data_IF_137790234102
#
_entry.id   IF_137790234102
#
_cell.length_a   1.000
_cell.length_b   1.000
_cell.length_c   1.000
_cell.angle_alpha   90.00
_cell.angle_beta   90.00
_cell.angle_gamma   90.00
#
_symmetry.space_group_name_H-M   'P 1'
#
loop_
_entity.id
_entity.type
_entity.pdbx_description
1 polymer ?
#
# COMPACT_ATOMS: atom_id res chain seq x y z
N UNK A 1 -16.25 20.64 -51.46
CA UNK A 1 -16.23 22.22 -50.42
C UNK A 1 -16.75 23.45 -50.62
N UNK A 2 -17.94 24.34 -50.17
CA UNK A 2 -18.21 25.24 -50.24
C UNK A 2 -17.10 26.33 -50.00
N UNK A 3 -17.12 27.45 -50.94
CA UNK A 3 -15.49 28.41 -50.97
C UNK A 3 -16.45 29.18 -49.73
N UNK A 4 -15.34 29.71 -49.06
CA UNK A 4 -16.23 30.70 -47.68
C UNK A 4 -16.27 32.03 -48.50
N UNK A 5 -17.44 33.11 -47.86
CA UNK A 5 -17.59 34.26 -48.82
C UNK A 5 -16.26 35.01 -48.48
N UNK A 6 -15.95 35.72 -49.88
CA UNK A 6 -14.65 36.87 -49.86
C UNK A 6 -14.07 37.26 -48.84
N UNK A 7 -15.17 38.21 -47.76
CA UNK A 7 -15.02 39.01 -47.06
C UNK A 7 -13.93 38.56 -45.73
N UNK A 8 -13.71 37.25 -45.23
CA UNK A 8 -13.64 36.32 -44.33
C UNK A 8 -12.16 36.32 -44.71
N UNK A 9 -12.03 35.84 -45.82
CA UNK A 9 -10.84 35.14 -46.94
C UNK A 9 -9.50 36.52 -46.58
N UNK A 10 -10.06 37.45 -46.80
CA UNK A 10 -9.04 38.68 -47.36
C UNK A 10 -8.97 39.66 -46.03
N UNK A 11 -9.71 39.31 -44.83
CA UNK A 11 -9.09 39.98 -43.56
C UNK A 11 -8.31 38.94 -42.91
N UNK A 12 -8.29 37.26 -43.17
CA UNK A 12 -7.16 36.72 -42.51
C UNK A 12 -6.00 37.19 -43.08
N UNK A 13 -5.74 37.32 -44.43
CA UNK A 13 -4.92 37.57 -45.21
C UNK A 13 -4.09 39.07 -44.55
N UNK A 14 -4.97 39.94 -44.35
CA UNK A 14 -4.52 41.26 -43.59
C UNK A 14 -3.52 40.78 -42.36
N UNK A 15 -4.25 39.93 -41.37
CA UNK A 15 -3.46 39.59 -40.21
C UNK A 15 -2.47 38.74 -40.25
N UNK A 16 -2.18 38.01 -41.53
CA UNK A 16 -1.01 37.44 -41.82
C UNK A 16 0.26 38.88 -42.19
N UNK A 17 0.14 39.81 -43.34
CA UNK A 17 0.67 40.40 -43.79
C UNK A 17 0.82 41.72 -42.52
N UNK A 18 -0.11 41.92 -41.60
CA UNK A 18 0.47 42.87 -40.26
C UNK A 18 1.22 41.92 -39.90
N UNK A 19 0.69 40.77 -39.17
CA UNK A 19 1.89 40.05 -38.46
C UNK A 19 2.86 39.43 -38.44
N UNK A 20 3.10 38.69 -39.82
CA UNK A 20 3.81 37.79 -39.94
C UNK A 20 2.98 36.43 -40.06
N UNK A 21 3.61 35.78 -41.30
CA UNK A 21 3.27 34.37 -42.03
C UNK A 21 4.19 33.49 -41.19
N UNK A 22 5.41 33.43 -40.30
CA UNK A 22 6.31 33.36 -39.33
C UNK A 22 5.29 33.41 -37.70
N UNK A 23 4.29 33.87 -37.31
CA UNK A 23 3.53 34.10 -36.27
C UNK A 23 1.82 33.23 -36.57
N UNK A 24 1.26 33.40 -37.81
CA UNK A 24 -0.05 33.09 -38.35
C UNK A 24 0.35 32.19 -39.60
N UNK A 25 -1.06 31.36 -39.45
CA UNK A 25 -1.21 30.55 -40.40
C UNK A 25 -2.78 30.79 -40.89
N UNK A 26 -3.48 30.68 -41.98
CA UNK A 26 -5.00 30.76 -42.03
C UNK A 26 -4.93 29.42 -43.33
N UNK A 27 -6.37 28.77 -42.63
CA UNK A 27 -7.26 28.57 -43.43
C UNK A 27 -8.39 28.92 -43.70
N UNK A 28 -9.06 28.59 -44.51
CA UNK A 28 -10.31 29.66 -45.39
C UNK A 28 -11.53 29.68 -44.44
N UNK A 29 -11.45 29.67 -43.13
CA UNK A 29 -12.10 30.42 -42.28
C UNK A 29 -11.28 30.70 -40.83
N UNK A 30 -10.02 30.38 -40.73
CA UNK A 30 -9.39 29.90 -39.15
C UNK A 30 -8.28 31.02 -39.00
N UNK A 31 -7.93 31.36 -38.15
CA UNK A 31 -6.39 31.79 -37.84
C UNK A 31 -5.75 31.10 -36.88
N UNK A 32 -4.86 30.51 -36.88
CA UNK A 32 -3.91 29.28 -35.92
C UNK A 32 -2.48 30.61 -36.03
N UNK A 33 -2.26 30.30 -34.72
CA UNK A 33 -1.27 30.75 -34.38
C UNK A 33 -0.31 29.28 -34.32
N UNK A 34 0.72 29.83 -35.04
CA UNK A 34 2.16 28.66 -35.03
C UNK A 34 2.76 28.70 -33.63
N UNK A 35 2.92 29.52 -33.22
CA UNK A 35 3.95 29.44 -31.50
C UNK A 35 3.06 29.35 -30.54
N UNK A 36 1.86 29.34 -30.29
CA UNK A 36 0.98 28.52 -28.92
C UNK A 36 0.14 27.67 -29.57
N UNK A 37 0.37 27.00 -30.85
CA UNK A 37 -0.60 26.02 -31.26
C UNK A 37 -1.71 25.66 -31.16
N UNK A 38 -2.47 26.87 -31.15
CA UNK A 38 -3.96 27.09 -30.78
C UNK A 38 -4.21 28.03 -32.12
N UNK A 39 -5.96 27.63 -32.02
CA UNK A 39 -6.75 29.08 -33.00
C UNK A 39 -6.83 29.96 -32.01
N UNK A 40 -6.84 31.20 -32.74
CA UNK A 40 -7.26 32.77 -32.55
C UNK A 40 -8.74 33.60 -33.07
N UNK A 41 -9.19 33.92 -32.18
CA UNK A 41 -10.16 34.49 -32.88
C UNK A 41 -9.96 35.74 -33.02
N UNK A 42 -10.21 35.41 -34.69
CA UNK A 42 -9.71 36.59 -35.65
C UNK A 42 -10.80 37.81 -36.18
N UNK A 43 -12.04 37.17 -35.53
CA UNK A 43 -12.83 38.65 -35.60
C UNK A 43 -12.98 40.05 -35.28
N UNK A 44 -12.34 40.00 -34.55
CA UNK A 44 -11.90 41.84 -33.64
C UNK A 44 -10.07 41.72 -34.01
N UNK A 45 -9.32 42.82 -34.40
CA UNK A 45 -8.25 42.95 -34.49
C UNK A 45 -7.75 42.63 -33.10
N UNK A 46 -8.01 43.63 -31.74
CA UNK A 46 -7.97 43.45 -30.62
C UNK A 46 -7.73 41.72 -29.92
N UNK A 47 -8.55 41.54 -30.58
CA UNK A 47 -8.30 39.66 -30.07
C UNK A 47 -6.93 39.43 -30.32
N UNK A 48 -6.55 39.45 -31.77
CA UNK A 48 -5.37 39.38 -31.81
C UNK A 48 -4.39 39.69 -31.23
N UNK A 49 -4.23 40.81 -30.89
CA UNK A 49 -3.31 41.47 -30.59
C UNK A 49 -3.29 40.98 -28.94
N UNK A 50 -4.26 40.78 -28.15
CA UNK A 50 -4.57 39.94 -26.59
C UNK A 50 -4.00 38.95 -26.79
N UNK A 51 -4.03 38.34 -27.33
CA UNK A 51 -3.47 37.03 -27.59
C UNK A 51 -1.36 37.08 -27.97
N UNK A 52 -1.31 37.83 -28.95
CA UNK A 52 0.35 38.08 -29.07
C UNK A 52 0.99 38.62 -27.95
N UNK A 53 0.30 39.49 -27.09
CA UNK A 53 1.03 39.59 -25.53
C UNK A 53 0.64 38.92 -24.70
N UNK A 54 0.28 37.34 -24.78
CA UNK A 54 0.07 36.63 -23.59
C UNK A 54 1.66 36.30 -23.53
N UNK A 55 2.42 35.94 -22.05
CA UNK A 55 3.19 35.54 -21.79
C UNK A 55 3.70 34.52 -22.23
N UNK A 56 2.52 33.23 -22.74
CA UNK A 56 2.95 32.10 -23.60
C UNK A 56 3.77 32.62 -24.79
N UNK A 57 2.74 33.51 -25.48
CA UNK A 57 3.31 33.64 -26.99
C UNK A 57 5.11 34.41 -27.30
N UNK A 58 4.44 34.92 -26.02
CA UNK A 58 6.26 35.95 -25.95
C UNK A 58 7.71 34.69 -25.23
N UNK A 59 7.49 34.21 -24.54
CA UNK A 59 8.38 32.83 -24.19
C UNK A 59 8.37 32.19 -26.30
N UNK A 60 7.10 31.83 -26.36
CA UNK A 60 7.33 30.99 -27.47
C UNK A 60 7.87 31.66 -28.68
N UNK A 61 8.13 32.48 -28.99
CA UNK A 61 8.92 34.02 -29.97
C UNK A 61 10.23 33.83 -29.20
N UNK A 62 11.07 34.09 -28.70
CA UNK A 62 12.13 34.20 -27.74
C UNK A 62 12.51 33.06 -27.94
N UNK A 63 12.07 31.45 -28.34
CA UNK A 63 12.81 29.99 -29.03
C UNK A 63 12.64 30.13 -29.73
N UNK A 64 11.62 30.51 -30.97
CA UNK A 64 12.06 30.62 -32.19
C UNK A 64 13.33 31.49 -32.88
N UNK A 65 13.42 32.74 -32.14
CA UNK A 65 15.12 33.60 -32.52
C UNK A 65 15.93 32.52 -32.22
N UNK A 66 15.83 31.68 -31.24
CA UNK A 66 17.33 30.77 -30.68
C UNK A 66 17.46 30.21 -31.44
N UNK A 67 16.78 29.32 -32.97
CA UNK A 67 16.87 28.08 -33.51
C UNK A 67 17.34 28.91 -34.73
N UNK A 68 18.43 28.18 -35.70
CA UNK A 68 18.28 28.09 -36.83
C UNK A 68 17.77 26.82 -37.75
N UNK A 69 16.80 27.84 -38.82
CA UNK A 69 15.73 27.43 -39.63
C UNK A 69 16.09 25.58 -39.93
N UNK A 70 14.97 24.86 -40.06
CA UNK A 70 15.00 23.44 -40.75
C UNK A 70 13.68 23.56 -40.67
N UNK A 71 13.25 23.44 -41.87
CA UNK A 71 11.75 23.34 -42.80
C UNK A 71 11.13 22.02 -42.19
N UNK A 72 9.67 22.17 -42.05
CA UNK A 72 8.61 21.50 -41.45
C UNK A 72 8.56 20.60 -42.56
N UNK A 73 7.87 19.24 -41.92
CA UNK A 73 7.35 17.93 -42.30
C UNK A 73 5.85 18.20 -41.85
N UNK A 74 4.70 17.82 -42.97
CA UNK A 74 3.47 17.43 -42.39
C UNK A 74 3.18 16.66 -41.81
N UNK A 75 2.99 16.67 -40.61
CA UNK A 75 2.07 15.24 -39.61
C UNK A 75 0.59 15.60 -39.65
N UNK A 76 0.17 14.48 -40.46
CA UNK A 76 -1.37 13.88 -39.92
C UNK A 76 -2.01 14.37 -38.60
N UNK A 77 -3.11 14.91 -38.74
CA UNK A 77 -4.24 14.58 -36.89
C UNK A 77 -3.95 13.43 -36.70
N UNK A 78 -3.66 12.76 -36.10
CA UNK A 78 -4.36 11.62 -34.90
C UNK A 78 -4.19 12.07 -33.44
N UNK A 79 -5.44 12.16 -33.10
CA UNK A 79 -5.56 11.51 -31.75
C UNK A 79 -4.44 12.37 -30.69
N UNK A 80 -4.27 12.90 -29.94
CA UNK A 80 -2.64 13.65 -29.06
C UNK A 80 -1.79 12.49 -28.41
N UNK A 81 -0.94 12.77 -28.74
CA UNK A 81 0.18 11.65 -28.72
C UNK A 81 0.61 11.91 -27.73
N UNK A 82 0.16 11.24 -26.18
CA UNK A 82 0.49 11.14 -24.95
C UNK A 82 2.21 11.30 -25.01
N UNK A 83 2.58 11.67 -24.04
CA UNK A 83 3.89 12.59 -24.60
C UNK A 83 4.37 10.76 -23.35
N UNK A 84 5.93 10.16 -24.18
CA UNK A 84 6.52 9.45 -23.83
C UNK A 84 7.36 9.61 -22.48
N UNK A 85 7.94 10.99 -22.31
CA UNK A 85 8.64 11.08 -21.11
C UNK A 85 7.50 11.49 -19.74
N UNK A 86 6.62 12.11 -19.83
CA UNK A 86 5.08 11.95 -18.93
C UNK A 86 5.19 10.58 -18.31
N UNK A 87 4.54 9.80 -19.13
CA UNK A 87 4.31 8.73 -19.02
C UNK A 87 5.23 7.58 -18.62
N UNK A 88 6.84 7.48 -18.78
CA UNK A 88 7.61 7.69 -18.44
C UNK A 88 8.60 7.93 -16.75
N UNK A 89 7.75 8.78 -16.37
CA UNK A 89 8.17 9.59 -15.12
C UNK A 89 7.15 9.20 -14.01
N UNK A 90 5.74 9.44 -14.70
CA UNK A 90 4.88 8.44 -13.96
C UNK A 90 5.33 7.47 -13.58
N UNK A 91 5.51 6.39 -14.36
CA UNK A 91 6.09 5.12 -14.17
C UNK A 91 7.10 4.58 -13.54
N UNK A 92 7.80 5.66 -13.30
CA UNK A 92 8.85 5.85 -12.68
C UNK A 92 9.00 6.12 -11.28
N UNK A 93 8.25 7.38 -10.88
CA UNK A 93 7.62 7.33 -9.60
C UNK A 93 6.60 7.03 -8.69
N UNK A 94 5.74 6.24 -9.71
CA UNK A 94 4.25 4.89 -8.96
C UNK A 94 5.46 3.76 -9.10
N UNK A 95 6.25 3.30 -9.73
CA UNK A 95 7.51 1.92 -9.66
C UNK A 95 7.99 2.42 -8.34
N UNK A 96 8.25 3.56 -7.76
CA UNK A 96 9.53 3.99 -6.78
C UNK A 96 8.82 4.10 -5.40
N UNK A 97 7.11 4.33 -5.67
CA UNK A 97 6.13 4.54 -4.43
C UNK A 97 6.93 6.11 -4.09
N UNK A 98 6.88 7.00 -5.12
CA UNK A 98 7.41 7.81 -4.75
C UNK A 98 5.91 8.79 -5.07
N UNK A 99 4.83 9.57 -4.13
CA UNK A 99 3.77 10.10 -4.49
C UNK A 99 4.21 11.39 -5.94
N UNK A 100 3.15 11.53 -6.65
CA UNK A 100 3.28 12.53 -7.68
C UNK A 100 3.08 13.56 -7.27
N UNK A 101 2.58 14.13 -5.77
CA UNK A 101 2.11 15.18 -5.57
C UNK A 101 4.00 15.87 -5.56
N UNK A 102 4.89 15.15 -4.84
CA UNK A 102 6.50 15.11 -5.02
C UNK A 102 6.60 16.35 -6.18
N UNK A 103 6.65 15.95 -7.14
CA UNK A 103 6.87 16.66 -8.31
C UNK A 103 6.50 18.16 -7.75
N UNK A 104 5.64 18.56 -7.30
CA UNK A 104 5.03 19.85 -7.04
C UNK A 104 6.23 20.94 -5.93
N UNK A 105 6.60 19.72 -5.02
CA UNK A 105 8.01 20.35 -4.98
C UNK A 105 8.99 21.51 -5.41
N UNK A 106 9.37 22.64 -5.38
CA UNK A 106 10.06 23.86 -6.20
C UNK A 106 11.36 22.71 -6.44
N UNK A 107 11.84 22.87 -5.49
CA UNK A 107 13.52 22.00 -5.53
C UNK A 107 13.44 20.82 -6.42
N UNK A 108 12.55 20.02 -6.43
CA UNK A 108 12.70 18.59 -6.95
C UNK A 108 12.18 18.72 -8.63
N UNK A 109 11.72 20.12 -8.69
CA UNK A 109 11.04 20.14 -9.92
C UNK A 109 12.10 20.82 -10.91
N UNK A 110 13.07 21.88 -10.37
CA UNK A 110 13.87 22.75 -11.17
C UNK A 110 15.08 21.81 -11.20
N UNK A 111 15.50 21.02 -10.11
CA UNK A 111 16.64 19.98 -10.65
C UNK A 111 15.95 19.03 -11.73
N UNK A 112 14.48 17.73 -11.91
CA UNK A 112 14.55 17.33 -12.81
C UNK A 112 14.76 18.44 -14.06
N UNK A 113 13.95 19.76 -14.26
CA UNK A 113 13.84 20.58 -15.90
C UNK A 113 15.25 20.35 -15.66
N UNK A 114 16.31 20.91 -14.76
CA UNK A 114 17.68 20.94 -15.05
C UNK A 114 18.38 20.40 -15.82
N UNK A 115 17.95 19.31 -15.62
CA UNK A 115 19.02 17.69 -15.69
C UNK A 115 18.11 17.15 -16.96
N UNK A 116 17.16 17.11 -17.03
CA UNK A 116 16.43 16.83 -18.11
C UNK A 116 15.75 17.30 -19.17
N UNK A 117 16.13 18.43 -19.38
CA UNK A 117 15.95 19.95 -20.37
C UNK A 117 14.43 19.61 -21.11
N UNK A 118 13.55 19.08 -20.09
CA UNK A 118 11.95 18.66 -20.51
C UNK A 118 11.02 19.68 -19.38
N UNK A 119 10.37 19.78 -20.02
CA UNK A 119 9.07 20.82 -18.56
C UNK A 119 8.69 19.46 -18.17
N UNK A 120 8.63 19.67 -16.48
CA UNK A 120 8.09 18.60 -15.59
C UNK A 120 6.34 18.75 -15.16
N UNK A 121 5.79 17.85 -15.97
CA UNK A 121 4.24 17.66 -15.95
C UNK A 121 3.71 17.98 -14.09
N UNK A 122 2.49 18.45 -13.82
CA UNK A 122 1.86 19.00 -12.73
C UNK A 122 1.38 17.55 -12.59
N UNK A 123 1.42 17.25 -11.30
CA UNK A 123 0.46 16.15 -10.51
C UNK A 123 -0.80 15.22 -11.00
N UNK A 124 -2.00 16.83 -11.68
CA UNK A 124 -2.99 16.33 -11.77
C UNK A 124 -3.26 15.65 -13.43
N UNK A 125 -1.90 16.65 -14.73
CA UNK A 125 -1.64 16.31 -15.39
C UNK A 125 -1.11 14.56 -15.36
N UNK A 126 -0.34 14.11 -14.61
CA UNK A 126 0.15 12.22 -14.32
C UNK A 126 -1.32 11.57 -14.12
N UNK A 127 -2.23 12.52 -13.31
CA UNK A 127 -3.25 11.38 -12.90
C UNK A 127 -4.19 11.29 -13.61
N UNK A 128 -4.66 11.91 -13.98
CA UNK A 128 -5.83 12.29 -15.63
C UNK A 128 -5.24 11.35 -16.89
N UNK A 129 -3.96 11.62 -17.01
CA UNK A 129 -3.35 11.40 -18.70
C UNK A 129 -2.92 9.98 -18.48
N UNK A 130 -2.59 9.45 -17.13
CA UNK A 130 -1.40 8.56 -17.56
C UNK A 130 -1.26 7.48 -16.69
N UNK A 131 -2.00 7.63 -15.41
CA UNK A 131 -2.32 6.55 -14.02
C UNK A 131 -3.01 5.34 -14.16
N UNK A 132 -4.19 5.91 -15.46
CA UNK A 132 -5.12 4.56 -15.77
C UNK A 132 -4.87 3.96 -16.60
N UNK A 133 -3.78 4.27 -18.08
CA UNK A 133 -3.28 3.30 -18.67
C UNK A 133 -1.80 2.44 -18.06
N UNK A 134 -1.50 3.47 -17.45
CA UNK A 134 -0.19 2.30 -16.51
C UNK A 134 -1.39 1.17 -15.80
N UNK A 135 -2.10 1.46 -15.44
CA UNK A 135 -3.20 0.57 -14.41
C UNK A 135 -3.60 -0.36 -15.26
N UNK A 136 -4.36 -0.10 -16.27
CA UNK A 136 -4.64 -0.81 -17.66
C UNK A 136 -3.46 -1.89 -18.04
N UNK A 137 -2.87 -1.49 -18.05
CA UNK A 137 -1.25 -2.39 -19.15
C UNK A 137 -0.64 -2.77 -17.66
N UNK A 138 -0.73 -2.52 -16.56
CA UNK A 138 -0.50 -3.27 -15.05
C UNK A 138 -1.43 -4.70 -15.05
N UNK A 139 -3.08 -4.87 -14.71
CA UNK A 139 -3.54 -5.40 -15.22
C UNK A 139 -3.47 -6.44 -16.13
N UNK A 140 -3.37 -5.86 -17.99
CA UNK A 140 -3.32 -7.04 -18.57
C UNK A 140 -1.83 -7.78 -18.33
N UNK A 141 -0.32 -6.81 -18.20
CA UNK A 141 0.23 -8.08 -17.56
C UNK A 141 -0.26 -9.09 -16.57
N UNK A 142 -0.39 -8.97 -15.51
CA UNK A 142 -1.17 -9.54 -14.76
C UNK A 142 -1.88 -10.89 -15.30
N UNK A 143 -3.54 -10.40 -16.29
CA UNK A 143 -3.83 -10.96 -16.70
C UNK A 143 -3.25 -12.10 -17.82
N UNK A 144 -1.93 -12.04 -18.77
CA UNK A 144 -0.95 -12.67 -19.08
C UNK A 144 -0.02 -13.68 -18.25
N UNK A 145 0.05 -12.91 -16.71
CA UNK A 145 1.19 -14.09 -16.39
C UNK A 145 -0.04 -15.45 -15.79
N UNK A 146 -1.56 -14.95 -15.24
CA UNK A 146 -2.04 -15.98 -14.51
C UNK A 146 -2.88 -16.95 -15.99
N UNK A 147 -3.03 -16.47 -17.20
CA UNK A 147 -3.76 -17.08 -18.19
C UNK A 147 -3.55 -18.54 -18.47
N UNK A 148 -4.45 -19.19 -18.05
CA UNK A 148 -4.20 -20.94 -18.53
C UNK A 148 -3.76 -21.55 -17.69
N UNK A 149 -3.26 -20.75 -16.60
CA UNK A 149 -2.61 -21.37 -15.18
C UNK A 149 -3.87 -21.87 -13.62
N UNK A 150 -4.02 -22.44 -12.79
CA UNK A 150 -4.93 -22.23 -11.65
C UNK A 150 -4.06 -21.22 -10.78
N UNK A 151 -5.22 -20.75 -9.96
CA UNK A 151 -4.89 -19.42 -8.87
C UNK A 151 -5.28 -19.37 -7.61
N UNK A 152 -4.61 -19.19 -6.99
CA UNK A 152 -4.82 -18.87 -5.28
C UNK A 152 -5.58 -17.40 -4.85
N UNK A 153 -6.56 -17.04 -4.24
CA UNK A 153 -7.11 -15.55 -4.18
C UNK A 153 -7.34 -15.75 -2.34
N UNK A 154 -6.58 -14.25 -1.84
CA UNK A 154 -6.94 -14.17 -0.74
C UNK A 154 -7.30 -12.66 -0.73
N UNK A 155 -7.87 -12.41 0.61
CA UNK A 155 -8.65 -11.44 0.81
C UNK A 155 -8.56 -11.20 2.27
N UNK A 156 -7.97 -9.75 2.66
CA UNK A 156 -7.44 -9.27 3.74
C UNK A 156 -8.08 -7.46 4.11
N UNK A 157 -8.60 -7.62 5.04
CA UNK A 157 -8.90 -6.02 5.24
C UNK A 157 -8.30 -5.89 6.22
N UNK A 158 -8.29 -4.23 5.88
CA UNK A 158 -7.17 -3.76 6.92
C UNK A 158 -8.40 -1.59 6.93
N UNK A 159 -7.67 -1.15 8.12
CA UNK A 159 -8.44 -0.04 8.38
C UNK A 159 -7.04 1.46 8.70
N UNK A 160 -7.47 1.92 7.06
CA UNK A 160 -6.61 3.01 7.30
C UNK A 160 -6.59 4.17 8.10
N UNK A 161 -5.63 5.30 8.00
CA UNK A 161 -5.45 6.37 9.09
C UNK A 161 -7.04 6.89 9.17
N UNK A 162 -7.80 7.19 8.43
CA UNK A 162 -9.10 7.76 8.11
C UNK A 162 -10.34 6.92 8.54
N UNK A 163 -9.98 5.68 9.26
CA UNK A 163 -10.96 4.75 9.53
C UNK A 163 -11.72 3.99 8.53
N UNK A 164 -11.38 4.48 7.38
CA UNK A 164 -11.79 3.24 6.02
C UNK A 164 -11.47 1.91 6.22
N UNK A 165 -12.56 0.95 5.75
CA UNK A 165 -12.27 -0.39 5.76
C UNK A 165 -11.98 -0.32 4.18
N UNK A 166 -10.66 -0.86 4.39
CA UNK A 166 -9.78 -0.93 2.59
C UNK A 166 -10.00 -2.59 2.73
N UNK A 167 -10.20 -2.97 1.99
CA UNK A 167 -10.25 -4.90 1.67
C UNK A 167 -8.85 -4.97 0.04
N UNK A 168 -7.83 -5.91 0.57
CA UNK A 168 -6.91 -6.30 -0.35
C UNK A 168 -7.45 -7.33 -1.15
N UNK A 169 -7.70 -7.43 -2.44
CA UNK A 169 -7.12 -8.63 -3.35
C UNK A 169 -5.96 -8.92 -3.66
N UNK A 170 -5.27 -9.92 -2.83
CA UNK A 170 -4.06 -10.50 -3.76
C UNK A 170 -4.45 -11.94 -4.42
N UNK A 171 -4.04 -12.13 -5.74
CA UNK A 171 -4.01 -13.28 -6.35
C UNK A 171 -2.69 -13.76 -6.47
N UNK A 172 -2.32 -15.50 -6.45
CA UNK A 172 -1.18 -15.40 -6.66
C UNK A 172 -1.00 -16.93 -7.97
N UNK A 173 -0.19 -17.54 -9.08
CA UNK A 173 -0.29 -18.78 -9.73
C UNK A 173 -0.22 -19.63 -8.66
N UNK A 174 -0.73 -20.71 -9.25
CA UNK A 174 -0.26 -22.13 -8.63
C UNK A 174 0.91 -23.15 -9.44
N UNK A 175 1.75 -23.59 -8.63
CA UNK A 175 2.99 -24.25 -9.66
C UNK A 175 3.47 -24.85 -8.49
N UNK A 176 3.83 -26.41 -9.51
CA UNK A 176 3.73 -27.72 -8.36
C UNK A 176 4.90 -27.38 -7.95
N UNK A 177 6.53 -26.91 -8.34
CA UNK A 177 7.68 -26.82 -7.40
C UNK A 177 8.32 -25.55 -6.51
N UNK A 178 7.85 -24.60 -7.53
CA UNK A 178 8.21 -22.88 -7.49
C UNK A 178 6.75 -22.29 -6.85
N UNK A 179 7.74 -21.02 -5.80
CA UNK A 179 7.04 -20.06 -6.04
C UNK A 179 6.10 -19.76 -7.37
N UNK A 180 4.68 -19.53 -7.37
CA UNK A 180 4.29 -18.57 -8.56
C UNK A 180 4.47 -17.32 -8.39
N UNK A 181 4.06 -16.58 -9.55
CA UNK A 181 3.70 -14.92 -9.03
C UNK A 181 2.63 -14.35 -8.61
N UNK A 182 2.68 -13.31 -7.87
CA UNK A 182 2.01 -13.05 -6.32
C UNK A 182 1.43 -11.80 -6.95
N UNK A 183 0.38 -11.06 -7.09
CA UNK A 183 -0.37 -9.70 -7.24
C UNK A 183 -1.12 -9.24 -6.59
N UNK A 184 -0.93 -8.00 -5.85
CA UNK A 184 -1.98 -7.11 -5.69
C UNK A 184 -3.00 -6.65 -6.91
N UNK A 185 -4.29 -7.54 -6.51
CA UNK A 185 -4.95 -7.10 -8.02
C UNK A 185 -5.47 -6.36 -7.41
N UNK A 186 -6.63 -5.85 -6.66
CA UNK A 186 -7.64 -4.52 -6.18
C UNK A 186 -7.71 -4.45 -5.13
N UNK A 187 -7.95 -3.40 -4.94
CA UNK A 187 -7.41 -2.65 -3.25
C UNK A 187 -8.92 -1.58 -3.45
N UNK A 188 -9.71 -2.46 -2.62
CA UNK A 188 -11.43 -1.52 -2.61
C UNK A 188 -11.69 -1.36 -1.25
N UNK A 189 -11.96 0.32 -1.08
CA UNK A 189 -13.02 0.98 -0.01
C UNK A 189 -14.10 0.09 0.02
N UNK A 190 -14.29 -0.65 1.27
CA UNK A 190 -15.66 -1.28 1.39
C UNK A 190 -16.38 -0.10 2.49
N UNK A 191 -17.93 -0.11 2.66
CA UNK A 191 -18.78 0.47 3.19
C UNK A 191 -19.16 0.06 4.56
N UNK A 192 -18.63 -1.90 5.01
CA UNK A 192 -18.78 -2.12 5.85
C UNK A 192 -18.23 -3.72 5.66
N UNK A 193 -17.69 -4.25 6.31
CA UNK A 193 -16.55 -5.54 6.43
C UNK A 193 -17.74 -6.35 6.73
N UNK A 194 -18.55 -7.43 6.07
CA UNK A 194 -19.57 -8.49 5.80
C UNK A 194 -19.35 -9.67 4.87
N UNK A 195 -19.68 -10.81 4.93
CA UNK A 195 -20.08 -11.64 3.78
C UNK A 195 -20.32 -10.76 2.58
N UNK A 196 -21.42 -10.08 2.57
CA UNK A 196 -22.17 -9.62 0.88
C UNK A 196 -21.00 -8.94 0.43
N UNK A 197 -20.32 -7.76 1.16
CA UNK A 197 -19.63 -7.00 0.37
C UNK A 197 -18.26 -7.80 0.26
N UNK A 198 -17.33 -8.77 0.52
CA UNK A 198 -16.65 -9.63 0.06
C UNK A 198 -16.71 -10.65 -0.73
N UNK A 199 -18.09 -10.97 -0.98
CA UNK A 199 -18.55 -11.84 -2.23
C UNK A 199 -18.32 -10.98 -3.31
N UNK A 200 -18.99 -9.38 -3.14
CA UNK A 200 -19.13 -8.64 -4.10
C UNK A 200 -17.54 -8.59 -4.46
N UNK A 201 -16.79 -8.65 -3.72
CA UNK A 201 -14.97 -7.79 -3.97
C UNK A 201 -14.69 -8.80 -4.50
N UNK A 202 -15.02 -10.13 -4.74
CA UNK A 202 -14.34 -11.32 -5.02
C UNK A 202 -14.88 -11.44 -6.48
N UNK A 203 -16.37 -11.37 -6.68
CA UNK A 203 -16.81 -11.20 -7.65
C UNK A 203 -16.16 -9.72 -9.26
N UNK A 204 -16.01 -9.11 -8.54
CA UNK A 204 -15.03 -7.54 -9.19
C UNK A 204 -13.94 -8.05 -10.10
N UNK A 205 -13.73 -8.83 -8.27
CA UNK A 205 -11.85 -9.04 -8.91
C UNK A 205 -11.85 -10.37 -9.84
N UNK A 206 -12.67 -11.19 -9.74
CA UNK A 206 -12.22 -11.91 -10.86
C UNK A 206 -12.85 -11.38 -12.27
N UNK A 207 -13.58 -10.77 -12.31
CA UNK A 207 -14.25 -9.77 -13.58
C UNK A 207 -13.39 -8.89 -14.22
N UNK A 208 -12.56 -8.43 -13.11
CA UNK A 208 -11.23 -7.81 -13.55
C UNK A 208 -10.03 -8.58 -14.65
N UNK A 209 -10.33 -9.83 -14.02
CA UNK A 209 -8.90 -10.84 -14.33
C UNK A 209 -9.90 -11.49 -15.72
N UNK A 210 -10.82 -11.60 -15.81
CA UNK A 210 -11.58 -12.31 -17.13
C UNK A 210 -12.94 -11.28 -17.48
N UNK A 211 -13.27 -10.09 -17.54
CA UNK A 211 -13.80 -9.49 -18.56
C UNK A 211 -14.89 -10.34 -19.35
N UNK A 212 -14.22 -11.33 -20.08
CA UNK A 212 -14.88 -11.85 -21.18
C UNK A 212 -15.46 -13.19 -20.42
N UNK A 213 -15.52 -13.05 -19.44
CA UNK A 213 -16.46 -14.77 -18.85
C UNK A 213 -15.38 -15.57 -17.92
N UNK A 214 -15.65 -15.43 -16.62
CA UNK A 214 -14.87 -15.77 -15.53
C UNK A 214 -14.61 -17.35 -15.84
N UNK A 215 -13.06 -17.52 -15.16
CA UNK A 215 -12.88 -18.55 -15.67
C UNK A 215 -12.61 -19.34 -13.82
N UNK A 216 -14.05 -20.02 -13.67
CA UNK A 216 -14.70 -20.79 -12.42
C UNK A 216 -13.34 -21.73 -11.93
N UNK A 217 -12.83 -22.80 -12.45
CA UNK A 217 -12.30 -23.74 -12.49
C UNK A 217 -11.17 -23.42 -12.44
N UNK A 218 -10.69 -22.18 -12.94
CA UNK A 218 -9.13 -21.85 -12.73
C UNK A 218 -8.48 -21.58 -11.03
N UNK A 219 -9.74 -21.21 -10.10
CA UNK A 219 -9.38 -20.77 -8.78
C UNK A 219 -9.58 -21.60 -7.91
N UNK A 220 -8.54 -22.33 -7.27
CA UNK A 220 -8.55 -23.14 -6.59
C UNK A 220 -8.59 -23.16 -4.88
N UNK A 221 -7.82 -21.85 -4.66
CA UNK A 221 -7.73 -21.93 -3.64
C UNK A 221 -8.30 -20.32 -2.57
N UNK A 222 -8.58 -20.31 -1.82
CA UNK A 222 -9.51 -19.30 -1.05
C UNK A 222 -8.77 -19.21 0.06
N UNK A 223 -8.01 -18.26 0.57
CA UNK A 223 -6.93 -17.42 1.82
C UNK A 223 -7.58 -16.56 2.65
N UNK A 224 -7.98 -16.79 3.35
CA UNK A 224 -8.57 -15.15 4.49
C UNK A 224 -8.18 -15.57 6.01
N UNK A 225 -8.72 -14.96 6.64
CA UNK A 225 -8.75 -15.19 8.15
C UNK A 225 -9.79 -15.92 8.63
N UNK A 226 -10.06 -16.21 10.30
CA UNK A 226 -11.15 -17.15 10.44
C UNK A 226 -12.37 -16.65 10.27
N UNK A 227 -12.40 -15.51 10.33
CA UNK A 227 -14.08 -14.31 10.91
C UNK A 227 -15.10 -15.10 10.58
N UNK A 228 -16.14 -15.29 11.14
CA UNK A 228 -16.93 -15.33 10.79
C UNK A 228 -17.98 -15.13 9.25
N UNK A 229 -17.89 -14.11 9.00
CA UNK A 229 -17.83 -13.13 7.59
C UNK A 229 -17.68 -13.92 7.29
N UNK A 230 -15.64 -14.32 6.71
CA UNK A 230 -15.07 -14.59 5.64
C UNK A 230 -15.88 -16.14 5.63
N UNK A 231 -15.80 -17.12 6.61
CA UNK A 231 -16.21 -18.15 6.70
C UNK A 231 -17.78 -17.94 5.39
N UNK A 232 -18.57 -17.30 6.20
CA UNK A 232 -20.21 -17.07 4.81
C UNK A 232 -19.84 -16.59 4.18
N UNK A 233 -19.20 -16.12 3.67
CA UNK A 233 -18.50 -15.27 2.23
C UNK A 233 -18.24 -16.91 1.30
N UNK A 234 -16.99 -16.96 1.99
CA UNK A 234 -16.86 -18.39 1.16
C UNK A 234 -17.80 -19.14 1.24
N UNK A 235 -18.54 -19.90 1.73
CA UNK A 235 -19.82 -20.43 1.51
C UNK A 235 -20.35 -20.50 0.58
N UNK A 236 -20.79 -18.84 0.29
CA UNK A 236 -20.98 -18.75 -0.80
C UNK A 236 -20.56 -18.24 -2.08
N UNK A 237 -19.24 -18.19 -2.15
CA UNK A 237 -18.48 -18.31 -3.65
C UNK A 237 -18.04 -19.81 -3.91
N UNK A 238 -18.48 -20.80 -2.94
CA UNK A 238 -18.57 -22.21 -2.95
C UNK A 238 -19.80 -22.75 -4.16
N UNK A 239 -20.43 -22.29 -3.56
CA UNK A 239 -21.80 -22.20 -4.70
C UNK A 239 -21.75 -21.82 -6.28
N UNK A 240 -20.59 -20.74 -6.35
CA UNK A 240 -20.38 -20.76 -8.19
C UNK A 240 -18.58 -21.24 -8.16
N UNK A 241 -18.12 -21.63 -7.57
CA UNK A 241 -16.65 -22.33 -7.72
C UNK A 241 -16.44 -23.34 -7.12
N UNK A 242 -16.85 -24.37 -7.57
CA UNK A 242 -16.93 -25.28 -7.18
C UNK A 242 -15.85 -26.63 -6.81
N UNK A 243 -14.71 -25.96 -7.44
CA UNK A 243 -13.76 -26.50 -7.05
C UNK A 243 -12.64 -25.61 -6.06
N UNK A 244 -13.10 -24.60 -5.29
CA UNK A 244 -12.38 -23.66 -4.76
C UNK A 244 -12.55 -24.73 -3.21
N UNK A 245 -11.64 -24.62 -2.67
CA UNK A 245 -10.88 -24.86 -0.84
C UNK A 245 -10.54 -23.58 -0.42
N UNK A 246 -11.34 -23.10 0.80
CA UNK A 246 -10.93 -22.52 1.99
C UNK A 246 -10.61 -22.69 2.55
N UNK A 247 -9.06 -21.60 2.73
CA UNK A 247 -7.62 -22.01 3.70
C UNK A 247 -7.76 -20.95 4.63
N UNK A 248 -7.85 -20.87 6.07
CA UNK A 248 -7.48 -19.77 7.06
C UNK A 248 -6.86 -19.86 7.40
N UNK A 249 -5.97 -18.59 7.69
CA UNK A 249 -4.61 -17.79 7.61
C UNK A 249 -3.92 -19.21 8.82
N UNK A 250 -2.90 -19.63 8.87
CA UNK A 250 -2.38 -20.22 9.42
C UNK A 250 -1.50 -19.13 10.87
N UNK A 251 -1.01 -18.59 10.36
CA UNK A 251 -0.27 -17.69 11.21
C UNK A 251 -1.29 -16.84 12.06
N UNK A 252 -2.50 -16.09 11.67
CA UNK A 252 -3.81 -15.89 12.70
C UNK A 252 -4.10 -16.98 13.40
N UNK A 253 -4.03 -18.20 13.01
CA UNK A 253 -4.50 -18.96 13.85
C UNK A 253 -3.32 -19.68 15.73
N UNK A 254 -2.24 -19.52 14.77
CA UNK A 254 -1.29 -19.11 15.88
C UNK A 254 -1.33 -17.92 16.88
N UNK A 255 -1.84 -16.96 16.62
CA UNK A 255 -1.83 -16.05 16.76
C UNK A 255 -3.22 -15.76 18.26
N UNK A 256 -4.22 -16.89 17.17
CA UNK A 256 -5.25 -16.74 18.57
C UNK A 256 -4.47 -17.76 19.79
N UNK A 257 -3.85 -18.92 19.53
CA UNK A 257 -3.59 -19.79 20.48
C UNK A 257 -2.43 -18.48 21.33
N UNK A 258 -1.66 -17.77 20.32
CA UNK A 258 -0.87 -16.70 21.51
C UNK A 258 -1.84 -16.09 22.33
N UNK A 259 -2.73 -16.00 22.07
CA UNK A 259 -3.87 -14.80 22.86
C UNK A 259 -4.53 -15.92 23.61
N UNK A 260 -4.33 -16.98 23.12
CA UNK A 260 -5.61 -17.69 24.53
C UNK A 260 -4.17 -18.03 25.45
N UNK A 261 -3.19 -18.01 25.20
CA UNK A 261 -1.74 -18.21 26.40
C UNK A 261 -1.96 -16.81 27.33
N UNK A 262 -1.98 -15.73 26.32
CA UNK A 262 -2.22 -14.48 27.36
C UNK A 262 -2.97 -14.29 28.06
N UNK A 263 -4.35 -15.13 27.93
CA UNK A 263 -5.35 -14.72 28.73
C UNK A 263 -5.56 -16.06 30.08
N UNK A 264 -4.59 -17.17 29.62
CA UNK A 264 -4.16 -18.06 31.21
C UNK A 264 -3.20 -17.20 31.84
N UNK A 265 -2.36 -16.03 31.44
CA UNK A 265 -1.61 -15.63 32.33
C UNK A 265 -1.75 -13.78 32.50
N UNK A 266 -2.88 -13.73 32.98
CA UNK A 266 -3.16 -12.13 33.75
C UNK A 266 -1.99 -11.25 34.59
N UNK A 267 -1.12 -12.01 34.83
CA UNK A 267 -0.63 -11.31 36.07
C UNK A 267 0.85 -10.53 35.11
N UNK A 268 0.64 -11.74 33.86
CA UNK A 268 2.03 -11.15 32.59
C UNK A 268 1.46 -10.28 32.14
N UNK A 269 -0.21 -10.39 31.45
CA UNK A 269 -0.38 -9.20 30.42
C UNK A 269 -0.43 -7.77 31.51
N UNK A 270 -0.64 -7.96 32.97
CA UNK A 270 -0.59 -6.97 33.57
C UNK A 270 0.90 -6.25 33.91
N UNK A 271 1.58 -6.95 33.58
CA UNK A 271 2.94 -6.50 33.68
C UNK A 271 3.16 -5.95 32.45
N UNK A 272 2.87 -6.25 31.39
CA UNK A 272 3.35 -6.07 30.23
C UNK A 272 2.34 -4.48 29.72
N UNK A 273 1.30 -4.56 30.03
CA UNK A 273 0.41 -3.61 30.22
C UNK A 273 1.13 -2.62 30.58
N UNK A 274 1.24 -2.57 31.99
CA UNK A 274 1.01 -1.13 32.89
C UNK A 274 2.92 -0.96 33.27
N UNK A 275 3.97 -1.54 32.81
CA UNK A 275 5.28 -1.04 32.17
C UNK A 275 5.23 -0.60 30.86
N UNK A 276 4.40 -0.84 29.81
CA UNK A 276 4.41 0.11 28.85
C UNK A 276 3.88 1.35 28.96
N UNK A 277 2.87 1.32 30.10
CA UNK A 277 2.41 2.85 30.38
C UNK A 277 3.61 3.51 31.01
N UNK A 278 4.50 2.98 31.88
CA UNK A 278 5.35 3.56 33.07
C UNK A 278 6.22 4.18 31.60
N UNK A 279 6.89 3.86 30.90
CA UNK A 279 8.32 4.40 29.84
C UNK A 279 7.30 5.08 28.61
N UNK A 280 5.82 4.75 28.22
CA UNK A 280 5.25 5.68 27.46
C UNK A 280 5.55 6.96 26.95
N UNK A 281 6.44 8.07 26.17
CA UNK A 281 6.03 9.26 25.97
C UNK A 281 6.93 9.89 27.47
N UNK A 282 7.68 9.12 28.09
CA UNK A 282 8.43 9.14 29.52
C UNK A 282 10.13 9.82 29.54
N UNK A 283 10.56 10.92 28.93
CA UNK A 283 12.22 11.10 28.49
C UNK A 283 12.88 10.71 29.77
N UNK A 284 12.69 10.77 31.23
CA UNK A 284 13.33 11.20 32.17
C UNK A 284 13.51 9.66 32.92
N UNK A 285 12.18 8.75 32.54
CA UNK A 285 11.97 7.64 33.10
C UNK A 285 13.34 6.21 31.79
N UNK A 286 12.93 6.59 30.36
CA UNK A 286 13.74 6.09 29.80
C UNK A 286 15.00 6.51 30.20
N UNK A 287 15.53 7.88 30.50
CA UNK A 287 17.28 8.13 30.44
C UNK A 287 17.61 7.22 32.29
N UNK A 288 16.09 7.03 32.90
CA UNK A 288 16.61 6.20 34.26
C UNK A 288 16.63 4.42 33.51
N UNK A 289 16.70 4.24 33.10
CA UNK A 289 16.43 2.71 32.48
C UNK A 289 17.72 2.58 31.81
N UNK A 290 18.25 3.67 30.86
CA UNK A 290 19.62 3.53 30.27
C UNK A 290 21.00 4.21 30.96
N UNK A 291 20.35 4.57 32.54
CA UNK A 291 21.55 4.91 33.58
C UNK A 291 21.71 3.41 34.11
N UNK A 292 20.34 3.04 34.33
CA UNK A 292 20.65 1.55 34.67
C UNK A 292 21.44 0.52 33.87
N UNK A 293 20.74 0.08 32.61
CA UNK A 293 21.25 -0.41 31.47
C UNK A 293 21.73 0.08 30.20
N UNK A 294 22.36 0.87 29.39
CA UNK A 294 22.51 1.40 28.74
C UNK A 294 22.27 0.26 27.47
N UNK A 295 22.59 -0.44 27.32
CA UNK A 295 22.72 -1.45 25.72
C UNK A 295 21.16 -2.42 26.10
N UNK A 296 20.33 -2.26 26.96
CA UNK A 296 19.24 -2.90 26.76
C UNK A 296 18.19 -2.25 26.09
N UNK A 297 17.51 -2.85 25.13
CA UNK A 297 15.92 -2.52 24.23
C UNK A 297 15.46 -2.16 25.09
N UNK A 298 14.68 -0.73 24.67
CA UNK A 298 13.25 -0.21 26.02
C UNK A 298 12.24 -1.54 25.98
N UNK A 299 11.21 -1.25 26.92
CA UNK A 299 10.43 -2.63 27.09
C UNK A 299 9.39 -2.57 26.15
N UNK A 300 9.64 -4.30 24.94
CA UNK A 300 8.69 -3.80 23.38
C UNK A 300 7.60 -3.23 23.67
N UNK A 301 6.98 -2.81 22.97
CA UNK A 301 5.34 -2.01 22.51
C UNK A 301 4.85 -2.94 22.05
N UNK A 302 3.49 -3.62 22.91
CA UNK A 302 2.79 -4.53 22.13
C UNK A 302 2.05 -3.79 21.08
N UNK A 303 2.55 -4.14 19.83
CA UNK A 303 1.71 -3.59 18.52
C UNK A 303 0.70 -4.35 18.66
N UNK A 304 -1.04 -3.76 18.70
CA UNK A 304 -1.92 -4.57 18.97
C UNK A 304 -1.54 -5.03 17.35
N UNK A 305 -1.70 -4.74 16.12
CA UNK A 305 -1.25 -5.27 14.61
C UNK A 305 -0.46 -6.15 14.18
N UNK A 306 0.20 -6.03 15.46
CA UNK A 306 1.30 -7.63 15.06
C UNK A 306 0.98 -8.20 15.73
N UNK A 307 1.20 -9.53 15.27
CA UNK A 307 1.02 -11.08 15.77
C UNK A 307 1.91 -11.64 16.53
N UNK A 308 2.18 -12.23 17.93
CA UNK A 308 2.84 -12.77 18.56
C UNK A 308 3.97 -11.39 19.36
N UNK A 309 3.20 -10.35 19.55
CA UNK A 309 4.12 -8.98 20.02
C UNK A 309 4.10 -9.49 21.17
N UNK A 310 3.17 -9.66 22.62
CA UNK A 310 2.66 -10.49 23.53
C UNK A 310 3.70 -11.21 24.43
N UNK A 311 4.47 -12.43 22.90
CA UNK A 311 5.19 -13.77 23.57
C UNK A 311 6.30 -13.10 23.67
N UNK A 312 6.68 -12.16 22.77
CA UNK A 312 8.38 -11.42 22.87
C UNK A 312 8.31 -10.69 23.45
N UNK A 313 7.25 -9.91 24.43
CA UNK A 313 7.49 -9.28 25.47
C UNK A 313 7.69 -9.96 26.62
N UNK A 314 6.43 -11.19 26.55
CA UNK A 314 6.98 -11.96 28.04
C UNK A 314 8.58 -12.47 27.97
N UNK A 315 8.99 -12.81 26.64
CA UNK A 315 10.25 -12.74 26.32
C UNK A 315 11.38 -12.05 26.76
N UNK A 316 10.96 -10.73 26.83
CA UNK A 316 11.94 -9.59 27.24
C UNK A 316 11.86 -9.33 28.57
N UNK A 317 10.54 -9.45 29.34
CA UNK A 317 10.76 -9.49 30.63
C UNK A 317 11.19 -10.20 31.66
N UNK A 318 10.92 -12.04 30.64
CA UNK A 318 12.15 -13.18 31.07
C UNK A 318 13.68 -13.21 31.52
N UNK A 319 13.77 -12.24 30.48
CA UNK A 319 15.27 -11.86 30.32
C UNK A 319 15.97 -11.04 31.04
N UNK A 320 15.11 -9.94 31.03
CA UNK A 320 15.88 -8.65 31.52
C UNK A 320 14.99 -8.19 33.15
N UNK A 321 14.03 -9.23 33.91
CA UNK A 321 13.53 -9.05 34.65
C UNK A 321 14.00 -8.32 35.88
N UNK A 322 15.32 -8.86 36.37
CA UNK A 322 15.82 -7.92 37.72
C UNK A 322 16.18 -6.57 37.02
N UNK A 323 16.78 -6.21 36.16
CA UNK A 323 17.05 -5.26 35.68
C UNK A 323 15.28 -4.18 35.68
N UNK A 324 14.97 -4.64 35.02
CA UNK A 324 13.49 -4.01 35.22
C UNK A 324 12.95 -3.78 36.24
N UNK A 325 12.83 -4.72 37.47
CA UNK A 325 12.75 -4.25 38.36
C UNK A 325 13.56 -3.42 39.51
N UNK A 326 14.47 -3.44 39.28
CA UNK A 326 15.42 -2.28 39.62
C UNK A 326 15.06 -0.93 38.84
N UNK A 327 15.08 -0.85 38.33
CA UNK A 327 14.51 0.39 37.48
C UNK A 327 13.06 0.91 37.96
N UNK A 328 12.27 -0.14 37.71
CA UNK A 328 10.83 0.55 38.41
C UNK A 328 10.92 0.64 40.19
N UNK A 329 11.95 0.11 40.57
CA UNK A 329 11.77 0.52 42.23
C UNK A 329 12.42 1.76 42.47
N UNK A 330 13.40 2.46 41.43
CA UNK A 330 13.80 3.62 41.76
C UNK A 330 12.90 4.52 40.98
N UNK A 331 11.57 4.48 40.70
CA UNK A 331 11.04 5.13 39.85
C UNK A 331 9.94 5.57 41.15
N UNK A 332 9.57 6.72 41.54
CA UNK A 332 8.11 7.22 42.67
C UNK A 332 7.02 6.59 42.08
N UNK A 333 6.66 6.14 43.27
CA UNK A 333 5.48 5.45 43.31
C UNK A 333 4.39 6.64 43.31
N UNK A 334 4.47 7.89 43.06
CA UNK A 334 3.58 8.26 43.45
C UNK A 334 2.69 9.21 41.97
N UNK A 335 3.99 8.94 40.92
CA UNK A 335 4.05 8.78 39.37
C UNK A 335 4.59 8.10 38.38
N UNK A 336 3.20 7.57 37.69
CA UNK A 336 2.20 7.40 37.96
C UNK A 336 1.27 6.31 38.11
N UNK A 337 0.51 6.50 38.43
CA UNK A 337 -0.35 5.00 39.09
C UNK A 337 0.05 3.97 38.55
N UNK A 338 0.73 3.45 36.87
CA UNK A 338 1.38 2.60 36.06
C UNK A 338 2.44 1.85 37.15
N UNK A 339 3.02 2.74 38.17
CA UNK A 339 4.25 2.22 38.64
C UNK A 339 4.07 1.54 39.84
N UNK A 340 2.95 2.28 40.74
CA UNK A 340 2.28 1.45 41.76
C UNK A 340 2.06 0.57 41.43
N UNK A 341 1.43 0.18 40.51
CA UNK A 341 0.96 -0.83 39.87
C UNK A 341 1.88 -2.06 39.68
N UNK A 342 2.69 -1.16 38.65
CA UNK A 342 4.08 -2.24 38.33
C UNK A 342 4.95 -2.95 40.07
N UNK A 343 5.11 -2.02 40.60
CA UNK A 343 5.59 -2.72 41.89
C UNK A 343 4.67 -3.57 42.67
N UNK A 344 3.44 -3.57 42.76
CA UNK A 344 2.44 -4.56 42.98
C UNK A 344 2.94 -6.12 42.29
N UNK A 345 2.85 -6.03 41.12
CA UNK A 345 2.78 -6.89 39.99
C UNK A 345 4.29 -7.71 40.33
N UNK A 346 5.93 -7.01 40.59
CA UNK A 346 6.73 -7.04 40.36
C UNK A 346 7.10 -7.99 42.27
N UNK A 347 6.16 -7.83 42.89
CA UNK A 347 6.58 -8.52 44.22
C UNK A 347 5.68 -9.73 44.12
N UNK A 348 5.04 -10.03 43.25
CA UNK A 348 3.97 -11.23 43.18
C UNK A 348 5.30 -12.69 42.73
N UNK A 349 5.03 -13.36 44.12
CA UNK A 349 6.18 -14.80 43.36
C UNK A 349 5.99 -15.50 42.83
N UNK A 350 4.61 -15.29 41.79
CA UNK A 350 4.48 -16.48 40.94
C UNK A 350 4.60 -15.99 39.30
N UNK A 351 5.19 -14.62 39.58
CA UNK A 351 5.49 -13.86 38.43
C UNK A 351 6.88 -14.39 37.36
N UNK A 352 8.03 -14.51 38.20
CA UNK A 352 9.16 -14.98 37.48
C UNK A 352 9.07 -16.24 37.21
N UNK A 353 8.00 -17.33 37.88
CA UNK A 353 8.01 -18.74 37.40
C UNK A 353 7.52 -18.56 36.33
N UNK A 354 6.07 -17.72 35.98
CA UNK A 354 5.19 -17.55 34.77
C UNK A 354 6.00 -17.23 33.69
N UNK A 355 7.12 -16.13 33.96
CA UNK A 355 8.02 -15.93 32.66
C UNK A 355 8.69 -17.04 32.78
N UNK A 356 9.19 -17.72 33.05
CA UNK A 356 10.24 -18.88 32.46
C UNK A 356 9.47 -19.78 31.85
N UNK A 357 8.17 -20.08 32.71
CA UNK A 357 7.50 -21.47 32.24
C UNK A 357 7.01 -20.52 30.84
N UNK A 358 6.39 -19.31 30.30
CA UNK A 358 6.31 -19.19 29.11
C UNK A 358 7.24 -18.83 27.99
N UNK A 359 8.39 -18.57 28.75
CA UNK A 359 9.48 -18.76 27.65
C UNK A 359 9.73 -19.81 27.37
N UNK A 360 10.16 -20.78 28.13
CA UNK A 360 10.59 -22.26 28.45
C UNK A 360 9.26 -23.03 26.72
N UNK A 361 7.96 -23.10 27.24
CA UNK A 361 6.88 -23.67 26.44
C UNK A 361 6.31 -23.06 25.25
N UNK A 362 6.60 -21.55 25.39
CA UNK A 362 5.57 -20.69 24.22
C UNK A 362 6.47 -19.73 23.56
N UNK A 363 8.08 -19.70 23.93
CA UNK A 363 8.66 -18.56 23.32
C UNK A 363 8.86 -19.17 21.63
N UNK A 364 8.40 -19.83 21.44
CA UNK A 364 8.70 -20.66 19.81
C UNK A 364 7.48 -20.27 19.24
N UNK A 365 6.42 -19.80 19.48
CA UNK A 365 5.18 -19.63 18.64
C UNK A 365 5.78 -18.12 18.18
N UNK A 366 5.95 -17.09 18.30
CA UNK A 366 6.54 -15.75 18.05
C UNK A 366 6.97 -16.15 16.85
N UNK A 367 7.96 -17.04 16.61
CA UNK A 367 9.34 -17.54 16.00
C UNK A 367 8.59 -18.07 14.62
N UNK A 368 7.64 -19.11 15.09
CA UNK A 368 6.45 -19.66 14.55
C UNK A 368 5.73 -18.77 13.31
N UNK A 369 4.74 -17.91 14.33
CA UNK A 369 4.34 -17.02 13.15
C UNK A 369 5.27 -16.05 12.56
N UNK A 370 6.23 -15.29 12.71
CA UNK A 370 7.28 -14.88 11.70
C UNK A 370 6.79 -15.50 10.77
N UNK A 371 7.79 -16.54 10.84
CA UNK A 371 8.12 -17.15 9.83
C UNK A 371 7.17 -17.93 8.50
N UNK A 372 5.46 -17.92 9.13
CA UNK A 372 4.29 -18.30 8.04
C UNK A 372 4.48 -16.31 7.67
N UNK A 373 4.68 -15.74 8.23
CA UNK A 373 4.39 -14.56 7.32
C UNK A 373 5.73 -13.93 6.16
N UNK A 374 6.48 -14.69 6.21
CA UNK A 374 7.23 -15.07 5.42
C UNK A 374 7.28 -15.50 3.66
N UNK A 375 7.38 -14.55 2.64
CA UNK A 375 7.35 -14.84 1.41
C UNK A 375 8.24 -16.17 1.05
N UNK A 376 7.37 -16.96 -0.39
CA UNK A 376 8.50 -17.61 -0.87
C UNK A 376 8.70 -19.17 -0.66
N UNK A 377 8.18 -19.29 0.67
CA UNK A 377 8.03 -20.78 1.92
C UNK A 377 7.42 -21.65 1.12
N UNK A 378 8.31 -22.85 0.50
CA UNK A 378 7.27 -24.13 0.02
C UNK A 378 5.92 -24.36 1.19
N UNK A 379 4.74 -25.08 0.33
CA UNK A 379 3.81 -25.15 1.62
C UNK A 379 4.14 -26.65 2.24
N UNK A 380 4.64 -27.39 1.65
CA UNK A 380 5.52 -28.54 3.03
C UNK A 380 6.18 -28.01 3.95
N UNK A 381 7.17 -26.53 3.91
CA UNK A 381 7.54 -26.25 5.09
C UNK A 381 6.75 -25.39 6.13
N UNK A 382 5.93 -24.57 5.67
CA UNK A 382 4.93 -24.38 6.42
C UNK A 382 4.01 -25.12 6.98
N UNK A 383 3.55 -26.04 6.66
CA UNK A 383 2.54 -27.08 7.29
C UNK A 383 3.53 -28.21 8.23
N UNK A 384 5.18 -28.28 7.94
CA UNK A 384 6.13 -28.50 9.08
C UNK A 384 6.23 -28.11 10.07
N UNK A 385 6.04 -26.73 10.24
CA UNK A 385 5.88 -25.59 10.88
C UNK A 385 4.90 -25.67 11.33
N UNK A 386 3.79 -25.64 11.14
CA UNK A 386 2.80 -26.06 11.98
C UNK A 386 2.24 -27.12 12.69
N UNK A 387 2.82 -28.09 11.99
CA UNK A 387 2.56 -29.82 12.57
C UNK A 387 4.38 -29.48 14.15
N UNK A 388 5.03 -28.58 13.95
CA UNK A 388 6.56 -28.91 14.90
C UNK A 388 5.51 -28.29 15.98
N UNK A 389 5.14 -27.04 15.86
CA UNK A 389 4.72 -25.97 16.32
C UNK A 389 3.29 -26.40 17.74
N UNK A 390 2.54 -27.61 16.74
CA UNK A 390 1.76 -28.47 17.57
C UNK A 390 2.33 -28.92 18.55
N UNK A 391 2.90 -29.95 18.03
CA UNK A 391 4.05 -31.00 18.64
C UNK A 391 4.51 -30.13 20.11
N UNK A 392 5.37 -29.51 20.06
CA UNK A 392 5.69 -28.34 20.91
C UNK A 392 5.35 -28.08 21.78
N UNK A 393 3.79 -27.78 21.48
CA UNK A 393 2.30 -27.20 22.63
C UNK A 393 2.19 -28.11 23.14
N UNK A 394 1.37 -29.47 22.52
CA UNK A 394 1.11 -30.36 23.17
C UNK A 394 2.61 -30.92 24.53
N UNK A 395 3.62 -30.62 24.30
CA UNK A 395 4.95 -31.50 25.39
C UNK A 395 5.00 -30.26 25.85
N UNK A 396 4.70 -29.38 26.14
CA UNK A 396 4.54 -28.46 27.25
C UNK A 396 3.58 -28.87 27.94
N UNK A 397 4.15 -30.01 28.99
CA UNK A 397 3.60 -30.23 29.99
C UNK A 397 2.47 -29.17 30.52
N UNK A 398 1.25 -29.68 31.50
CA UNK A 398 0.42 -28.65 32.09
C UNK A 398 1.40 -28.71 33.81
N UNK A 399 1.82 -27.65 34.09
CA UNK A 399 1.68 -27.02 35.00
C UNK A 399 0.50 -26.18 35.96
N UNK A 400 -0.02 -27.87 36.43
CA UNK A 400 -0.99 -27.27 37.34
C UNK A 400 -2.45 -26.70 36.96
N UNK A 401 -2.67 -26.23 35.64
CA UNK A 401 -3.93 -25.83 35.73
C UNK A 401 -4.60 -25.82 34.47
N UNK A 402 -4.58 -27.28 33.82
CA UNK A 402 -5.46 -27.59 32.31
C UNK A 402 -5.84 -28.55 32.49
N UNK A 403 -6.79 -28.82 33.34
CA UNK A 403 -8.20 -29.83 33.56
C UNK A 403 -9.23 -28.89 33.24
N UNK A 404 -9.44 -28.86 32.09
CA UNK A 404 -11.08 -28.24 31.78
C UNK A 404 -11.54 -28.25 30.77
N UNK A 405 -11.96 -29.39 30.22
CA UNK A 405 -13.19 -29.94 29.35
C UNK A 405 -12.68 -30.35 27.95
N UNK A 406 -12.20 -31.97 27.78
CA UNK A 406 -12.20 -32.56 26.86
C UNK A 406 -14.00 -32.48 26.03
#
# INVERSE_FOLDING_TARGET
>A
MPRPKPKTYDRLNNFIKEFGEIIFLADNSVLFCKICDIKVSAEKKFTVIQHIKTAKHIQGLNRLQLKPTKTQQLVSTSFSKKNDFNRDLCKAMLSANIPLYKLENKHFREFLELYTKKEIPKEATLRKGYVDDLFLETIEKIKNCVDGKKIWVSIDETTDAEGRFIANVIIGTLTVDDPGSIFLLNSEKLEKSNHSTIFKLFDQSMNLLWPQGVKYNEVLLFVTDAAPYMIKADKAIQNLYTKIIHVTCLAHGLHHVAEEIRNQYKNVDQLVSNVKKTFLKAPSRIQTLKSVASDIPLPPQQILIRWGTWIDAALYYCKYFEIIKQVIDMLDENDPESIKKCKQILKSNNLEANLAFIMSNYGFISTSITRLETKGMSLTKSIKIIKTTKESIHSAKVGGCAQAKA
#
